data_IF_323235750827
#
_entry.id   IF_323235750827
#
_cell.length_a   1.000
_cell.length_b   1.000
_cell.length_c   1.000
_cell.angle_alpha   90.00
_cell.angle_beta   90.00
_cell.angle_gamma   90.00
#
_symmetry.space_group_name_H-M   'P 1'
#
loop_
_entity.id
_entity.type
_entity.pdbx_description
1 polymer ?
#
# COMPACT_ATOMS: atom_id res chain seq x y z
N UNK A 1 23.41 -28.37 -61.49
CA UNK A 1 23.25 -27.81 -60.48
C UNK A 1 21.99 -26.59 -60.27
N UNK A 2 21.18 -27.23 -59.82
CA UNK A 2 20.13 -26.17 -59.24
C UNK A 2 20.05 -26.32 -57.40
N UNK A 3 20.04 -25.35 -57.00
CA UNK A 3 20.61 -25.16 -55.44
C UNK A 3 19.48 -24.94 -54.87
N UNK A 4 18.63 -26.25 -54.37
CA UNK A 4 18.00 -25.51 -52.92
C UNK A 4 18.26 -24.59 -51.95
N UNK A 5 17.06 -23.67 -52.19
CA UNK A 5 16.79 -22.33 -51.28
C UNK A 5 16.00 -22.56 -50.16
N UNK A 6 16.19 -23.49 -49.35
CA UNK A 6 15.48 -24.21 -48.36
C UNK A 6 15.42 -22.82 -47.31
N UNK A 7 14.29 -21.97 -47.83
CA UNK A 7 13.84 -20.77 -46.40
C UNK A 7 13.29 -21.41 -45.04
N UNK A 8 14.15 -21.54 -44.53
CA UNK A 8 13.94 -21.98 -43.38
C UNK A 8 13.13 -20.41 -42.63
N UNK A 9 12.37 -20.16 -42.37
CA UNK A 9 11.07 -19.58 -41.51
C UNK A 9 11.40 -19.75 -40.12
N UNK A 10 12.18 -19.09 -39.64
CA UNK A 10 12.84 -19.22 -38.16
C UNK A 10 11.24 -18.38 -37.70
N UNK A 11 10.55 -19.23 -37.13
CA UNK A 11 8.99 -18.72 -36.39
C UNK A 11 9.65 -18.25 -34.79
N UNK A 12 10.05 -16.78 -35.38
CA UNK A 12 10.11 -15.46 -33.93
C UNK A 12 8.66 -15.77 -32.94
N UNK A 13 8.83 -16.69 -32.43
CA UNK A 13 7.29 -16.70 -31.34
C UNK A 13 7.46 -15.12 -30.91
N UNK A 14 6.78 -13.95 -31.31
CA UNK A 14 6.59 -12.93 -30.26
C UNK A 14 6.37 -13.20 -29.11
N UNK A 15 7.37 -13.06 -28.23
CA UNK A 15 7.92 -13.38 -27.03
C UNK A 15 6.97 -11.93 -26.15
N UNK A 16 5.92 -11.08 -26.43
CA UNK A 16 5.45 -10.09 -25.86
C UNK A 16 5.00 -10.58 -24.61
N UNK A 17 5.29 -9.74 -23.84
CA UNK A 17 4.79 -9.47 -22.44
C UNK A 17 4.07 -8.57 -22.66
N UNK A 18 2.40 -8.85 -21.98
CA UNK A 18 1.41 -8.45 -21.93
C UNK A 18 1.31 -7.02 -21.31
N UNK A 19 0.66 -6.37 -21.87
CA UNK A 19 0.53 -4.63 -21.51
C UNK A 19 0.36 -4.75 -19.51
N UNK A 20 0.96 -4.01 -19.14
CA UNK A 20 0.45 -4.13 -17.83
C UNK A 20 1.11 -5.30 -16.97
N UNK A 21 1.94 -6.22 -17.44
CA UNK A 21 2.79 -7.35 -16.58
C UNK A 21 3.94 -6.76 -16.59
N UNK A 22 4.93 -7.48 -15.03
CA UNK A 22 5.80 -7.42 -14.95
C UNK A 22 6.82 -8.15 -15.62
N UNK A 23 7.79 -7.93 -15.87
CA UNK A 23 8.94 -9.03 -16.26
C UNK A 23 9.49 -9.43 -15.23
N UNK A 24 9.71 -10.46 -14.53
CA UNK A 24 10.50 -10.93 -13.26
C UNK A 24 11.65 -11.95 -13.63
N UNK A 25 12.87 -10.99 -13.68
CA UNK A 25 14.17 -12.00 -13.79
C UNK A 25 14.43 -13.24 -13.16
N UNK A 26 13.93 -13.09 -11.10
CA UNK A 26 14.67 -14.25 -10.33
C UNK A 26 13.62 -14.33 -9.27
N UNK A 27 13.31 -15.77 -8.82
CA UNK A 27 12.06 -15.93 -8.05
C UNK A 27 13.39 -16.81 -7.06
N UNK A 28 13.81 -16.15 -5.53
CA UNK A 28 14.06 -16.51 -4.28
C UNK A 28 13.40 -17.16 -3.33
N UNK A 29 13.71 -17.94 -2.77
CA UNK A 29 13.55 -18.26 -1.00
C UNK A 29 14.28 -18.44 -0.34
N UNK A 30 13.83 -17.59 0.83
CA UNK A 30 14.88 -17.51 1.90
C UNK A 30 14.73 -18.69 3.07
N UNK A 31 16.21 -19.21 2.53
CA UNK A 31 16.68 -20.66 3.13
C UNK A 31 16.59 -20.75 4.56
N UNK A 32 16.93 -19.68 4.93
CA UNK A 32 17.03 -19.61 6.48
C UNK A 32 15.26 -19.53 6.90
N UNK A 33 14.45 -18.43 6.61
CA UNK A 33 12.95 -18.63 7.00
C UNK A 33 12.81 -20.05 7.01
N UNK A 34 12.78 -20.42 5.73
CA UNK A 34 12.28 -21.95 5.33
C UNK A 34 12.84 -23.08 6.70
N UNK A 35 13.55 -22.98 7.02
CA UNK A 35 14.53 -23.51 7.76
C UNK A 35 14.34 -23.46 8.91
N UNK A 36 13.89 -22.25 9.63
CA UNK A 36 13.13 -22.04 10.81
C UNK A 36 11.58 -22.77 11.03
N UNK A 37 11.16 -23.53 9.49
CA UNK A 37 9.54 -23.76 9.66
C UNK A 37 9.22 -25.40 9.12
N UNK A 38 10.30 -26.13 10.03
CA UNK A 38 9.97 -27.71 9.11
C UNK A 38 9.11 -28.25 9.10
N UNK A 39 7.67 -27.92 9.41
CA UNK A 39 6.51 -28.71 9.72
C UNK A 39 5.96 -28.44 8.17
N UNK A 40 6.30 -27.15 7.69
CA UNK A 40 5.93 -27.31 5.99
C UNK A 40 6.61 -28.44 4.96
N UNK A 41 7.69 -28.87 5.40
CA UNK A 41 8.16 -30.13 4.71
C UNK A 41 8.20 -29.97 3.62
N UNK A 42 8.72 -28.92 2.71
CA UNK A 42 8.99 -28.38 1.62
C UNK A 42 10.54 -28.14 1.31
N UNK A 43 11.20 -28.64 0.21
CA UNK A 43 12.84 -28.15 0.23
C UNK A 43 12.79 -26.65 -1.08
N UNK A 44 13.75 -25.57 -0.46
CA UNK A 44 13.88 -25.07 -1.27
C UNK A 44 13.44 -24.56 -2.75
N UNK A 45 13.78 -25.90 -3.60
CA UNK A 45 13.31 -26.30 -4.84
C UNK A 45 11.81 -26.18 -5.07
N UNK A 46 11.31 -27.02 -3.77
CA UNK A 46 9.73 -27.02 -3.81
C UNK A 46 9.38 -25.69 -3.94
N UNK A 47 9.48 -25.26 -2.94
CA UNK A 47 9.22 -23.72 -2.46
C UNK A 47 8.79 -22.80 -4.10
N UNK A 48 10.40 -22.95 -4.51
CA UNK A 48 10.46 -22.31 -5.80
C UNK A 48 9.58 -22.25 -6.76
N UNK A 49 9.08 -23.50 -7.13
CA UNK A 49 8.48 -24.13 -8.01
C UNK A 49 6.76 -23.73 -7.39
N UNK A 50 6.43 -23.62 -6.70
CA UNK A 50 5.41 -23.47 -5.81
C UNK A 50 5.39 -21.71 -6.08
N UNK A 51 6.19 -21.04 -5.51
CA UNK A 51 5.97 -19.53 -5.69
C UNK A 51 5.93 -18.95 -7.22
N UNK A 52 6.73 -19.81 -7.80
CA UNK A 52 6.93 -19.68 -9.71
C UNK A 52 5.57 -19.98 -10.38
N UNK A 53 4.52 -20.95 -10.22
CA UNK A 53 2.71 -21.59 -10.20
C UNK A 53 2.26 -20.33 -9.88
N UNK A 54 2.25 -19.94 -8.17
CA UNK A 54 1.54 -19.15 -7.80
C UNK A 54 1.57 -17.61 -8.81
N UNK A 55 3.01 -17.00 -8.66
CA UNK A 55 3.07 -15.55 -9.54
C UNK A 55 2.68 -15.88 -10.69
N UNK A 56 2.86 -16.45 -11.68
CA UNK A 56 2.64 -17.05 -13.17
C UNK A 56 0.87 -16.98 -13.14
N UNK A 57 0.37 -18.10 -12.60
CA UNK A 57 -0.92 -17.97 -12.79
C UNK A 57 -1.73 -16.77 -12.19
N UNK A 58 -1.02 -15.56 -11.56
CA UNK A 58 -2.07 -14.06 -11.99
C UNK A 58 -1.95 -13.31 -13.10
N UNK A 59 -1.04 -14.27 -14.09
CA UNK A 59 -0.99 -13.44 -15.29
C UNK A 59 -0.03 -12.15 -15.14
N UNK A 60 -0.36 -11.44 -14.18
CA UNK A 60 0.51 -10.28 -14.25
C UNK A 60 2.07 -10.48 -13.77
N UNK A 61 2.99 -10.86 -13.70
CA UNK A 61 4.26 -11.59 -13.37
C UNK A 61 4.45 -12.44 -14.56
N UNK A 62 5.83 -12.20 -15.25
CA UNK A 62 6.00 -12.68 -16.36
C UNK A 62 7.20 -13.07 -15.82
N UNK A 63 7.77 -14.64 -16.22
CA UNK A 63 9.42 -14.72 -15.86
C UNK A 63 9.86 -14.59 -17.09
N UNK A 64 10.93 -14.03 -17.55
CA UNK A 64 12.11 -13.11 -18.30
C UNK A 64 13.60 -13.31 -17.89
N UNK A 65 14.81 -14.54 -18.58
CA UNK A 65 16.14 -13.97 -18.49
C UNK A 65 16.30 -12.62 -18.24
N UNK A 66 17.15 -11.93 -17.70
CA UNK A 66 17.50 -10.47 -17.37
C UNK A 66 16.99 -9.32 -16.85
N UNK A 67 15.48 -10.22 -16.83
CA UNK A 67 14.41 -8.68 -16.88
C UNK A 67 14.80 -8.42 -15.05
N UNK A 68 14.48 -7.44 -14.96
CA UNK A 68 15.15 -6.20 -13.37
C UNK A 68 14.48 -6.81 -11.95
N UNK A 69 12.99 -6.87 -12.55
CA UNK A 69 12.69 -7.41 -11.12
C UNK A 69 12.39 -8.76 -10.60
N UNK A 70 12.15 -8.98 -9.40
CA UNK A 70 13.09 -10.09 -8.37
C UNK A 70 12.19 -10.27 -7.29
N UNK A 71 10.97 -11.23 -7.28
CA UNK A 71 10.29 -12.04 -6.08
C UNK A 71 11.16 -12.35 -5.11
N UNK A 72 10.92 -12.56 -3.88
CA UNK A 72 11.68 -13.10 -2.43
C UNK A 72 10.78 -13.34 -1.59
N UNK A 73 10.84 -15.06 -1.93
CA UNK A 73 9.73 -15.45 -0.55
C UNK A 73 10.57 -15.84 0.53
N UNK A 74 9.86 -15.16 1.90
CA UNK A 74 10.22 -15.53 3.29
C UNK A 74 9.34 -16.20 3.78
N UNK A 75 9.20 -17.22 4.23
CA UNK A 75 8.07 -17.91 5.11
C UNK A 75 8.00 -17.71 6.33
N UNK A 76 7.35 -16.98 7.28
CA UNK A 76 7.35 -16.50 8.35
C UNK A 76 7.37 -16.96 10.17
N UNK A 77 6.18 -18.04 8.95
CA UNK A 77 5.22 -19.18 10.01
C UNK A 77 5.06 -20.34 9.41
N UNK A 78 5.01 -21.14 10.01
CA UNK A 78 4.48 -22.63 9.58
C UNK A 78 4.31 -23.57 10.95
N UNK A 79 2.63 -23.33 11.57
CA UNK A 79 2.79 -24.01 13.07
C UNK A 79 1.07 -24.52 12.89
N UNK A 80 0.63 -25.39 13.48
CA UNK A 80 -0.81 -26.03 14.10
C UNK A 80 -1.06 -24.77 14.92
N UNK A 81 -2.44 -24.54 14.60
CA UNK A 81 -3.12 -23.50 15.63
C UNK A 81 -5.12 -24.21 15.96
N UNK A 82 -5.15 -23.99 17.12
CA UNK A 82 -6.00 -24.91 17.53
C UNK A 82 -7.06 -23.85 17.30
N UNK A 83 -8.42 -23.67 17.36
CA UNK A 83 -9.12 -22.83 17.34
C UNK A 83 -10.49 -22.76 17.99
N UNK A 84 -9.94 -23.58 19.16
CA UNK A 84 -10.70 -23.77 20.59
C UNK A 84 -9.95 -24.28 21.73
N UNK A 85 -9.73 -23.86 22.68
CA UNK A 85 -8.76 -24.06 23.56
C UNK A 85 -8.94 -25.50 24.20
N UNK A 86 -9.36 -26.40 23.73
CA UNK A 86 -9.26 -28.19 24.44
C UNK A 86 -9.36 -28.95 23.35
N UNK A 87 -10.48 -29.13 22.50
CA UNK A 87 -11.05 -30.42 21.51
C UNK A 87 -11.07 -29.34 20.40
N UNK A 88 -10.88 -28.22 19.67
CA UNK A 88 -11.22 -28.07 18.39
C UNK A 88 -10.44 -28.34 17.40
N UNK A 89 -10.83 -28.76 16.14
CA UNK A 89 -9.57 -29.09 14.90
C UNK A 89 -8.59 -28.58 14.67
N UNK A 90 -7.32 -29.20 14.88
CA UNK A 90 -6.12 -28.34 14.64
C UNK A 90 -5.92 -28.05 12.88
N UNK A 91 -5.45 -27.12 12.67
CA UNK A 91 -5.50 -25.68 11.39
C UNK A 91 -3.93 -25.74 11.02
N UNK A 92 -3.92 -26.23 10.06
CA UNK A 92 -2.56 -25.58 9.45
C UNK A 92 -2.19 -24.62 8.76
N UNK A 93 -1.51 -23.54 9.59
CA UNK A 93 -1.81 -21.76 9.58
C UNK A 93 -0.32 -21.75 8.71
N UNK A 94 0.21 -21.04 7.39
CA UNK A 94 1.26 -20.78 6.87
C UNK A 94 0.91 -19.31 6.66
N UNK A 95 1.67 -18.62 7.43
CA UNK A 95 2.38 -17.20 7.04
C UNK A 95 3.08 -16.75 6.29
N UNK A 96 3.27 -16.32 5.23
CA UNK A 96 4.81 -15.40 4.38
C UNK A 96 4.59 -14.16 3.87
N UNK A 97 5.70 -13.78 3.39
CA UNK A 97 5.98 -12.27 2.90
C UNK A 97 6.48 -12.74 1.45
N UNK A 98 6.02 -12.08 0.73
CA UNK A 98 6.67 -11.68 -1.12
C UNK A 98 7.14 -10.62 -1.03
N UNK A 99 8.22 -10.33 -1.80
CA UNK A 99 9.29 -9.23 -1.71
C UNK A 99 9.41 -8.86 -3.06
N UNK A 100 8.86 -8.22 -3.99
CA UNK A 100 9.04 -7.55 -5.12
C UNK A 100 10.24 -6.52 -5.25
N UNK A 101 11.30 -6.65 -5.92
CA UNK A 101 12.34 -5.91 -5.87
C UNK A 101 12.55 -4.76 -7.81
N UNK A 102 12.29 -4.03 -7.95
CA UNK A 102 12.44 -3.56 -9.49
C UNK A 102 12.89 -2.09 -9.10
N UNK A 103 13.83 -1.88 -10.22
CA UNK A 103 14.54 -0.38 -10.64
C UNK A 103 13.24 0.43 -10.97
N UNK A 104 13.24 1.84 -9.98
CA UNK A 104 12.06 2.81 -10.10
C UNK A 104 12.68 4.22 -10.64
N UNK A 105 14.23 3.54 -10.99
CA UNK A 105 14.95 5.20 -11.86
C UNK A 105 16.46 5.28 -11.69
N UNK A 106 17.04 5.88 -11.85
CA UNK A 106 18.51 6.03 -11.75
C UNK A 106 18.87 5.76 -10.19
N UNK A 107 19.75 5.00 -10.26
CA UNK A 107 19.74 4.27 -8.54
C UNK A 107 18.87 4.11 -7.25
N UNK A 108 17.60 4.19 -8.01
CA UNK A 108 16.54 3.75 -7.03
C UNK A 108 15.79 2.35 -7.76
N UNK A 109 15.49 1.07 -5.97
CA UNK A 109 15.01 0.45 -5.96
C UNK A 109 13.46 0.58 -5.18
N UNK A 110 12.60 0.21 -5.63
CA UNK A 110 11.26 -0.01 -5.68
C UNK A 110 11.39 -1.37 -5.05
N UNK A 111 10.37 -1.16 -3.71
CA UNK A 111 10.36 -2.22 -3.12
C UNK A 111 8.87 -2.11 -2.81
N UNK A 112 7.98 -3.56 -3.19
CA UNK A 112 7.11 -3.96 -2.75
C UNK A 112 6.88 -4.68 -1.99
N UNK A 113 6.18 -4.74 -0.50
CA UNK A 113 5.42 -6.15 0.21
C UNK A 113 4.46 -6.51 0.01
N UNK A 114 4.24 -8.07 0.33
CA UNK A 114 2.57 -8.06 0.43
C UNK A 114 2.93 -9.60 1.04
N UNK A 115 2.38 -9.68 2.50
CA UNK A 115 1.87 -10.96 3.37
C UNK A 115 0.94 -11.47 2.50
N UNK A 116 0.85 -12.98 2.60
CA UNK A 116 0.21 -14.37 2.77
C UNK A 116 -0.14 -15.21 3.38
N UNK A 117 -1.75 -15.33 3.94
CA UNK A 117 -2.22 -16.35 4.75
C UNK A 117 -2.64 -17.30 4.40
N UNK A 118 -2.25 -18.40 4.77
CA UNK A 118 -3.25 -20.06 4.17
C UNK A 118 -3.40 -20.63 5.55
N UNK A 119 -4.73 -21.17 5.61
CA UNK A 119 -5.41 -21.68 6.69
C UNK A 119 -6.06 -23.15 5.94
N UNK A 120 -5.60 -24.82 6.51
CA UNK A 120 -6.30 -25.64 5.70
C UNK A 120 -6.44 -26.23 7.50
N UNK A 121 -7.98 -26.67 7.17
CA UNK A 121 -7.53 -28.22 8.63
C UNK A 121 -7.03 -29.12 8.10
N UNK A 122 -6.23 -29.81 9.30
CA UNK A 122 -5.51 -30.82 9.10
C UNK A 122 -6.86 -31.58 9.76
N UNK A 123 -6.83 -32.83 8.92
CA UNK A 123 -7.98 -33.76 9.49
C UNK A 123 -7.31 -34.78 10.43
N UNK A 124 -6.49 -33.67 11.44
CA UNK A 124 -5.66 -34.70 12.07
C UNK A 124 -6.21 -35.58 13.15
N UNK A 125 -7.26 -34.94 13.56
CA UNK A 125 -8.09 -35.52 14.71
C UNK A 125 -8.59 -36.90 14.41
N UNK A 126 -8.35 -37.36 12.83
CA UNK A 126 -9.24 -38.40 12.61
C UNK A 126 -8.02 -39.63 11.81
N UNK A 127 -6.91 -38.61 11.72
CA UNK A 127 -5.79 -39.08 11.01
C UNK A 127 -4.15 -39.34 11.65
N UNK A 128 -3.88 -40.50 12.03
CA UNK A 128 -2.57 -40.80 12.50
C UNK A 128 -1.74 -40.15 11.32
N UNK A 129 -2.30 -40.57 10.37
CA UNK A 129 -1.41 -40.62 8.85
C UNK A 129 -0.11 -39.35 8.56
N UNK A 130 1.25 -39.15 8.62
CA UNK A 130 2.18 -38.31 8.46
C UNK A 130 1.63 -37.61 7.65
N UNK A 131 1.35 -38.39 6.42
CA UNK A 131 0.99 -38.08 4.92
C UNK A 131 0.26 -37.03 4.87
N UNK A 132 -1.21 -36.73 5.24
CA UNK A 132 -2.22 -36.30 5.68
C UNK A 132 -1.88 -35.20 6.20
N UNK A 133 -0.83 -35.04 7.41
CA UNK A 133 -0.51 -33.67 8.20
C UNK A 133 0.33 -33.05 7.16
N UNK A 134 1.20 -33.15 6.03
CA UNK A 134 2.00 -32.54 5.23
C UNK A 134 1.28 -31.95 4.17
N UNK A 135 0.27 -32.79 3.63
CA UNK A 135 -0.46 -32.38 3.05
C UNK A 135 -1.29 -31.17 2.82
N UNK A 136 -1.54 -30.84 4.56
CA UNK A 136 -2.41 -29.65 5.11
C UNK A 136 -1.79 -28.25 4.64
N UNK A 137 -0.64 -28.34 5.35
CA UNK A 137 0.66 -27.89 5.63
C UNK A 137 1.21 -27.21 3.86
N UNK A 138 1.48 -28.56 2.65
CA UNK A 138 1.41 -27.72 1.41
C UNK A 138 -0.16 -26.92 1.15
N UNK A 139 -0.68 -27.25 1.21
CA UNK A 139 -1.86 -27.00 0.52
C UNK A 139 -2.31 -25.38 1.23
N UNK A 140 -1.90 -25.40 2.37
CA UNK A 140 -1.95 -23.33 3.66
C UNK A 140 -1.30 -22.98 2.61
N UNK A 141 0.77 -23.76 2.59
CA UNK A 141 1.32 -22.83 1.81
C UNK A 141 1.27 -22.36 0.58
N UNK A 142 0.41 -23.49 -0.43
CA UNK A 142 -0.26 -22.83 -1.87
C UNK A 142 -1.25 -21.52 -1.53
N UNK A 143 -2.20 -21.65 -0.83
CA UNK A 143 -2.99 -20.82 -0.09
C UNK A 143 -2.59 -19.31 0.40
N UNK A 144 -1.41 -19.42 0.73
CA UNK A 144 -0.82 -18.28 1.35
C UNK A 144 0.06 -17.83 0.05
N UNK A 145 0.72 -18.35 -0.41
CA UNK A 145 1.36 -18.06 -1.92
C UNK A 145 0.28 -17.22 -2.65
N UNK A 146 -0.64 -17.73 -3.31
CA UNK A 146 -1.91 -17.11 -4.55
C UNK A 146 -2.06 -15.97 -3.35
N UNK A 147 -2.33 -15.84 -1.73
CA UNK A 147 -2.99 -14.55 -1.36
C UNK A 147 -1.91 -13.67 -1.48
N UNK A 148 -1.08 -14.01 -0.84
CA UNK A 148 0.22 -13.27 -1.08
C UNK A 148 0.38 -12.41 -2.86
N UNK A 149 0.80 -13.32 -3.41
CA UNK A 149 0.67 -12.94 -4.97
C UNK A 149 -0.70 -12.08 -5.50
N UNK A 150 -1.33 -12.42 -5.23
CA UNK A 150 -2.36 -11.35 -4.95
C UNK A 150 -2.42 -9.77 -4.89
N UNK A 151 -2.18 -10.32 -3.54
CA UNK A 151 -1.62 -9.07 -3.16
C UNK A 151 -0.71 -7.93 -3.59
N UNK A 152 0.52 -8.65 -4.19
CA UNK A 152 1.61 -7.96 -4.92
C UNK A 152 0.71 -7.23 -5.97
N UNK A 153 -0.38 -8.01 -6.93
CA UNK A 153 -0.98 -7.71 -8.28
C UNK A 153 -1.65 -6.36 -7.89
N UNK A 154 -2.44 -6.08 -6.74
CA UNK A 154 -2.70 -4.88 -6.56
C UNK A 154 -2.01 -3.76 -6.28
N UNK A 155 -0.97 -3.89 -5.78
CA UNK A 155 0.29 -3.16 -5.60
C UNK A 155 0.19 -2.59 -6.96
N UNK A 156 0.89 -3.36 -7.85
CA UNK A 156 1.34 -3.36 -9.24
C UNK A 156 0.05 -2.24 -10.03
N UNK A 157 -0.91 -2.52 -10.00
CA UNK A 157 -2.07 -2.57 -10.53
C UNK A 157 -2.67 -1.09 -10.12
N UNK A 158 -2.72 -0.73 -8.52
CA UNK A 158 -3.62 0.68 -8.31
C UNK A 158 -2.41 1.62 -8.90
N UNK A 159 -1.51 1.40 -8.82
CA UNK A 159 -0.22 2.50 -9.69
C UNK A 159 -1.08 2.73 -11.23
N UNK A 160 -1.69 2.25 -11.79
CA UNK A 160 -2.00 2.10 -13.30
C UNK A 160 -3.66 2.97 -13.38
N UNK A 161 -4.16 2.59 -12.17
CA UNK A 161 -5.19 2.48 -11.77
C UNK A 161 -5.98 3.72 -12.45
N UNK A 162 -7.20 4.49 -12.69
CA UNK A 162 -7.81 5.69 -12.94
C UNK A 162 -8.05 6.28 -11.46
N UNK A 163 -8.16 7.55 -11.14
CA UNK A 163 -8.95 7.39 -10.06
C UNK A 163 -10.07 7.24 -9.83
N UNK A 164 -11.30 7.10 -10.63
CA UNK A 164 -12.93 6.40 -11.35
C UNK A 164 -12.50 5.02 -10.30
N UNK A 165 -11.36 4.09 -11.17
CA UNK A 165 -10.98 2.66 -10.83
C UNK A 165 -10.92 3.02 -8.77
N UNK A 166 -10.32 3.53 -8.58
CA UNK A 166 -9.73 3.23 -7.19
C UNK A 166 -10.43 4.07 -6.36
N UNK A 167 -11.45 4.59 -6.69
CA UNK A 167 -12.68 5.09 -5.63
C UNK A 167 -13.52 3.91 -5.70
N UNK A 168 -13.68 3.03 -6.80
CA UNK A 168 -14.72 1.93 -6.40
C UNK A 168 -13.75 0.65 -5.65
N UNK A 169 -12.43 0.85 -5.65
CA UNK A 169 -11.56 -0.56 -4.88
C UNK A 169 -11.73 0.18 -3.35
N UNK A 170 -11.99 1.73 -3.04
CA UNK A 170 -12.51 2.19 -1.87
C UNK A 170 -13.20 0.95 -0.55
N UNK A 171 -14.44 0.55 -1.34
CA UNK A 171 -15.50 -0.35 -0.82
C UNK A 171 -15.08 -2.37 -1.12
N UNK A 172 -13.86 -2.38 -1.61
CA UNK A 172 -13.88 -3.67 -2.02
C UNK A 172 -13.50 -4.55 -0.22
N UNK A 173 -13.99 -5.78 -0.80
CA UNK A 173 -14.32 -6.84 0.54
C UNK A 173 -12.74 -6.81 1.08
N UNK A 174 -11.88 -7.14 0.72
CA UNK A 174 -10.39 -7.27 1.16
C UNK A 174 -9.64 -5.96 1.07
N UNK A 175 -9.51 -6.15 2.50
CA UNK A 175 -8.86 -4.66 3.01
C UNK A 175 -7.13 -4.11 2.41
N UNK A 176 -6.80 -5.34 1.85
CA UNK A 176 -5.38 -4.98 1.50
C UNK A 176 -5.79 -3.93 0.48
N UNK A 177 -6.69 -4.45 -0.62
CA UNK A 177 -7.32 -3.73 -1.87
C UNK A 177 -7.52 -2.29 -1.64
N UNK A 178 -8.67 -2.15 -0.75
CA UNK A 178 -8.99 -0.86 0.19
C UNK A 178 -7.83 -0.17 0.36
N UNK A 179 -7.06 -0.58 1.18
CA UNK A 179 -5.53 0.88 1.81
C UNK A 179 -4.81 0.44 0.58
N UNK A 180 -4.76 0.10 -0.27
CA UNK A 180 -3.73 0.17 -1.91
C UNK A 180 -4.31 1.54 -2.33
N UNK A 181 -6.02 1.19 -2.44
CA UNK A 181 -6.87 2.37 -3.35
C UNK A 181 -6.71 3.77 -2.20
N UNK A 182 -6.69 3.82 -0.98
CA UNK A 182 -6.62 4.75 0.03
C UNK A 182 -5.24 5.31 -0.04
N UNK A 183 -3.97 4.77 -0.17
CA UNK A 183 -2.31 5.70 -0.16
C UNK A 183 -2.56 5.64 -1.59
N UNK A 184 -3.14 5.49 -2.48
CA UNK A 184 -3.15 5.90 -3.98
C UNK A 184 -3.95 7.09 -4.23
N UNK A 185 -4.85 7.43 -3.68
CA UNK A 185 -5.87 8.66 -3.97
C UNK A 185 -5.34 9.33 -3.00
N UNK A 186 -4.60 9.24 -1.95
CA UNK A 186 -3.90 10.36 -0.96
C UNK A 186 -2.65 11.07 -1.90
N UNK A 187 -1.76 10.05 -2.28
CA UNK A 187 -0.75 10.02 -3.01
C UNK A 187 -1.31 11.29 -4.24
N UNK A 188 -2.08 11.34 -4.53
CA UNK A 188 -2.82 11.83 -6.09
C UNK A 188 -3.70 12.89 -5.46
N UNK A 189 -4.30 12.75 -3.78
CA UNK A 189 -4.68 14.26 -3.18
C UNK A 189 -6.41 14.19 -3.50
N UNK A 190 -6.72 12.74 -3.86
CA UNK A 190 -8.09 12.65 -4.35
C UNK A 190 -8.92 13.00 -2.91
N UNK A 191 -9.93 14.19 -3.45
CA UNK A 191 -10.96 14.07 -2.19
C UNK A 191 -11.71 13.11 -2.18
N UNK A 192 -11.84 12.10 -2.48
CA UNK A 192 -12.95 11.11 -2.26
C UNK A 192 -12.56 10.06 -1.39
N UNK A 193 -10.89 10.01 -1.08
CA UNK A 193 -10.59 9.48 0.38
C UNK A 193 -10.79 9.78 1.94
N UNK A 194 -11.43 10.74 1.63
CA UNK A 194 -11.34 11.76 2.89
C UNK A 194 -12.03 10.97 4.13
N UNK A 195 -13.39 10.53 3.70
CA UNK A 195 -14.41 9.54 4.81
C UNK A 195 -12.87 8.37 5.00
N UNK A 196 -12.07 7.57 4.28
CA UNK A 196 -11.15 6.57 4.89
C UNK A 196 -10.06 7.26 5.90
N UNK A 197 -9.60 8.60 5.23
CA UNK A 197 -8.65 8.70 6.61
C UNK A 197 -9.35 9.59 7.88
N UNK A 198 -10.12 10.37 7.60
CA UNK A 198 -11.17 10.68 9.23
C UNK A 198 -10.99 9.38 9.81
N UNK A 199 -11.38 7.94 9.39
CA UNK A 199 -11.62 6.85 10.30
C UNK A 199 -9.96 6.68 10.73
N UNK A 200 -8.97 6.70 10.14
CA UNK A 200 -8.08 6.21 10.53
C UNK A 200 -7.38 7.29 11.79
N UNK A 201 -7.93 8.16 11.68
CA UNK A 201 -7.57 9.40 12.60
C UNK A 201 -7.55 8.71 14.15
N UNK A 202 -8.64 7.66 14.96
CA UNK A 202 -8.89 7.20 15.93
C UNK A 202 -7.85 5.64 15.74
N UNK A 203 -6.92 5.74 14.79
CA UNK A 203 -6.28 3.92 15.09
C UNK A 203 -5.42 4.44 16.19
N UNK A 204 -5.15 3.18 16.79
CA UNK A 204 -4.40 2.68 18.02
C UNK A 204 -2.99 3.24 17.59
N UNK A 205 -2.46 2.76 16.55
CA UNK A 205 -0.62 3.10 16.37
C UNK A 205 -0.87 4.51 15.93
N UNK A 206 0.07 5.46 16.72
CA UNK A 206 0.17 7.00 16.35
C UNK A 206 0.46 7.15 15.49
N UNK A 207 1.64 6.37 14.68
CA UNK A 207 2.12 6.42 13.51
C UNK A 207 1.00 6.77 12.10
N UNK A 208 -0.15 5.66 12.28
CA UNK A 208 -1.23 5.50 11.21
C UNK A 208 -1.96 6.67 11.45
N UNK A 209 -2.31 7.36 12.51
CA UNK A 209 -3.00 8.37 12.41
C UNK A 209 -2.49 9.41 12.33
N UNK A 210 -1.21 9.72 12.92
CA UNK A 210 -0.27 11.27 12.23
C UNK A 210 -0.39 11.00 10.55
N UNK A 211 -0.09 9.99 9.87
CA UNK A 211 0.24 9.33 8.75
C UNK A 211 -1.57 10.01 7.90
N UNK A 212 -2.42 9.76 8.29
CA UNK A 212 -3.96 10.37 8.18
C UNK A 212 -3.38 11.88 8.24
N UNK A 213 -3.56 12.31 9.25
CA UNK A 213 -3.27 14.11 9.22
C UNK A 213 -2.76 14.56 8.31
N UNK A 214 -1.11 14.24 8.13
CA UNK A 214 -0.67 14.41 6.98
C UNK A 214 -1.01 14.38 5.28
N UNK A 215 -1.68 13.59 4.93
CA UNK A 215 -2.51 13.65 3.83
C UNK A 215 -3.48 14.42 4.01
N UNK A 216 -4.71 14.33 5.06
CA UNK A 216 -5.77 15.18 4.92
C UNK A 216 -5.29 16.57 5.45
N UNK A 217 -4.39 16.94 5.41
CA UNK A 217 -3.84 18.49 5.05
C UNK A 217 -3.38 18.32 3.79
N UNK A 218 -2.55 17.36 2.86
CA UNK A 218 -2.14 17.89 1.78
C UNK A 218 -3.52 17.43 0.66
N UNK A 219 -4.41 16.66 0.91
CA UNK A 219 -5.71 17.09 0.24
C UNK A 219 -6.28 18.58 0.36
N UNK A 220 -6.07 19.40 1.79
CA UNK A 220 -6.59 20.54 1.67
C UNK A 220 -8.57 20.22 1.81
N UNK A 221 -9.28 19.47 2.09
CA UNK A 221 -10.36 19.44 2.54
C UNK A 221 -11.01 19.70 3.80
N UNK A 222 -11.61 20.79 4.07
CA UNK A 222 -12.29 21.86 5.25
C UNK A 222 -12.87 20.58 5.96
N UNK A 223 -13.62 19.45 5.65
CA UNK A 223 -14.48 18.65 6.23
C UNK A 223 -13.34 17.61 7.43
N UNK A 224 -11.76 17.69 7.25
CA UNK A 224 -11.02 17.54 8.37
C UNK A 224 -11.06 17.97 9.85
N UNK A 225 -11.80 19.20 9.29
CA UNK A 225 -11.15 20.56 10.60
C UNK A 225 -11.93 19.82 11.65
N UNK A 226 -13.49 19.56 11.68
CA UNK A 226 -13.95 18.96 13.10
C UNK A 226 -13.67 17.80 13.57
N UNK A 227 -13.12 16.83 12.78
CA UNK A 227 -12.30 15.25 13.26
C UNK A 227 -11.25 15.85 14.07
N UNK A 228 -10.38 16.75 13.64
CA UNK A 228 -8.96 17.24 13.82
C UNK A 228 -8.90 17.65 15.21
N UNK A 229 -9.50 18.81 15.79
CA UNK A 229 -10.38 19.21 16.60
C UNK A 229 -10.11 18.40 17.90
N UNK A 230 -11.42 17.22 17.35
CA UNK A 230 -11.78 16.03 18.26
C UNK A 230 -10.71 15.43 19.06
N UNK A 231 -9.47 15.15 17.69
CA UNK A 231 -8.70 14.55 18.18
C UNK A 231 -7.60 14.81 18.66
N UNK A 232 -7.34 16.17 19.11
CA UNK A 232 -6.47 16.91 20.03
C UNK A 232 -6.85 16.95 21.62
N UNK A 233 -7.95 16.23 21.63
CA UNK A 233 -8.59 16.09 22.88
C UNK A 233 -8.62 14.72 23.32
N UNK A 234 -7.74 14.13 22.76
CA UNK A 234 -7.61 12.31 23.34
C UNK A 234 -6.26 12.31 22.69
N UNK A 235 -5.28 13.21 22.87
CA UNK A 235 -4.18 13.10 22.53
C UNK A 235 -2.99 13.93 23.31
N UNK A 236 -1.38 13.52 23.12
CA UNK A 236 -1.07 13.95 24.42
C UNK A 236 -0.56 15.68 23.43
N UNK A 237 -0.03 16.45 24.53
CA UNK A 237 0.33 17.63 23.87
C UNK A 237 1.26 17.69 22.75
N UNK A 238 2.08 16.66 22.51
CA UNK A 238 3.38 16.72 21.47
C UNK A 238 2.74 16.63 20.16
N UNK A 239 1.44 15.57 20.19
CA UNK A 239 0.75 15.10 19.00
C UNK A 239 -0.14 16.23 18.86
N UNK A 240 -0.76 17.27 19.88
CA UNK A 240 -1.71 18.10 19.33
C UNK A 240 -0.77 19.58 18.98
N UNK A 241 -0.06 19.56 18.90
CA UNK A 241 1.21 20.77 18.10
C UNK A 241 0.98 20.34 16.94
N UNK A 242 1.22 18.92 16.50
CA UNK A 242 1.03 18.83 14.96
C UNK A 242 -0.09 18.71 13.96
N UNK A 243 -1.51 18.81 15.22
CA UNK A 243 -3.20 18.97 14.84
C UNK A 243 -2.84 20.03 14.72
N UNK A 244 -2.59 21.15 15.24
CA UNK A 244 -2.55 23.21 15.88
C UNK A 244 -2.19 23.56 14.14
N UNK A 245 -1.14 22.71 13.66
CA UNK A 245 -0.37 23.27 12.43
C UNK A 245 -1.10 22.53 11.33
N UNK A 246 -1.74 21.37 11.28
CA UNK A 246 -2.98 21.09 10.18
C UNK A 246 -4.13 21.89 9.99
N UNK A 247 -4.44 22.40 11.21
CA UNK A 247 -5.38 23.20 11.43
C UNK A 247 -5.37 24.30 10.97
N UNK A 248 -4.42 25.14 10.88
CA UNK A 248 -3.93 26.27 10.19
C UNK A 248 -3.54 25.94 8.88
N UNK A 249 -3.39 25.37 8.21
CA UNK A 249 -2.88 24.86 7.04
C UNK A 249 -4.29 24.66 6.05
N UNK A 250 -5.22 23.91 6.93
CA UNK A 250 -6.62 23.61 6.18
C UNK A 250 -7.45 25.07 6.26
N UNK A 251 -7.32 25.93 7.65
CA UNK A 251 -7.84 26.80 7.47
C UNK A 251 -9.30 27.01 7.80
N UNK A 252 -10.01 28.29 7.53
CA UNK A 252 -10.91 28.39 7.96
C UNK A 252 -11.40 28.73 9.09
N UNK A 253 -12.73 29.91 9.64
CA UNK A 253 -13.43 30.21 10.64
C UNK A 253 -13.65 29.05 11.86
N UNK A 254 -13.59 27.70 11.64
CA UNK A 254 -13.84 26.88 12.86
C UNK A 254 -12.47 26.77 13.06
N UNK A 255 -11.02 26.69 12.63
CA UNK A 255 -10.11 26.04 12.33
C UNK A 255 -9.47 27.33 13.14
N UNK A 256 -9.47 28.92 13.00
CA UNK A 256 -9.51 30.22 13.73
C UNK A 256 -9.75 30.07 14.79
N UNK A 257 -11.05 30.09 14.93
CA UNK A 257 -12.11 30.17 16.55
C UNK A 257 -11.26 29.06 17.52
N UNK A 258 -11.05 28.03 16.90
CA UNK A 258 -10.07 27.19 17.82
C UNK A 258 -8.92 27.11 18.59
N UNK A 259 -8.06 27.82 17.11
CA UNK A 259 -6.68 28.11 17.70
C UNK A 259 -6.61 29.44 18.80
N UNK A 260 -7.37 30.12 18.32
CA UNK A 260 -7.31 31.69 19.41
C UNK A 260 -7.98 30.87 20.56
N UNK A 261 -8.87 30.22 21.14
CA UNK A 261 -9.51 30.01 22.03
C UNK A 261 -8.10 29.07 22.95
N UNK A 262 -7.56 28.24 22.08
CA UNK A 262 -6.29 27.92 22.36
C UNK A 262 -5.05 28.57 23.04
N UNK A 263 -5.09 29.82 22.29
CA UNK A 263 -3.96 30.48 22.87
C UNK A 263 -4.39 31.38 23.71
N UNK A 264 -5.56 31.85 23.77
CA UNK A 264 -5.75 32.51 25.07
C UNK A 264 -5.96 31.83 26.35
N UNK A 265 -6.27 30.32 26.61
CA UNK A 265 -6.32 29.61 27.44
C UNK A 265 -6.16 28.28 27.80
N UNK A 266 -5.07 27.91 26.78
CA UNK A 266 -4.74 27.14 26.55
C UNK A 266 -4.05 25.80 27.89
N UNK A 267 -4.30 24.71 28.42
CA UNK A 267 -3.52 24.35 29.34
C UNK A 267 -2.29 23.96 29.93
N UNK A 268 -1.78 23.92 28.31
CA UNK A 268 -0.31 23.72 28.09
C UNK A 268 0.33 24.87 27.47
N UNK A 269 1.54 25.36 28.11
CA UNK A 269 2.57 26.06 27.47
C UNK A 269 2.78 26.11 26.13
N UNK A 270 3.41 24.85 25.96
CA UNK A 270 3.31 24.06 24.76
C UNK A 270 2.35 24.28 23.42
N UNK A 271 0.99 23.82 23.59
CA UNK A 271 -0.12 24.12 23.12
C UNK A 271 0.03 25.30 22.81
N UNK A 272 -0.33 26.16 23.82
CA UNK A 272 -0.77 27.64 23.81
C UNK A 272 0.36 28.62 22.94
N UNK A 273 1.54 28.52 22.77
CA UNK A 273 2.70 28.56 22.19
C UNK A 273 2.74 28.35 20.75
N UNK A 274 2.48 26.81 20.58
CA UNK A 274 1.90 26.25 18.96
C UNK A 274 0.43 27.14 18.37
N UNK A 275 -0.04 27.31 19.36
CA UNK A 275 -1.35 27.72 18.95
C UNK A 275 -1.68 29.07 18.39
N UNK A 276 -0.67 29.87 18.99
CA UNK A 276 -0.11 31.41 18.35
C UNK A 276 0.44 31.38 17.16
N UNK A 277 1.82 30.77 17.06
CA UNK A 277 2.34 30.49 15.95
C UNK A 277 1.36 30.06 14.49
N UNK A 278 0.52 29.13 15.11
CA UNK A 278 -0.09 28.59 14.32
C UNK A 278 -1.15 29.38 13.68
N UNK A 279 -1.93 30.04 14.49
CA UNK A 279 -2.68 31.49 14.15
C UNK A 279 -2.56 32.35 13.80
N UNK A 280 -0.95 32.71 14.05
CA UNK A 280 -0.30 33.78 12.76
C UNK A 280 0.01 33.36 11.61
N UNK A 281 0.39 32.22 11.15
CA UNK A 281 0.66 31.35 10.02
C UNK A 281 -0.84 31.47 9.14
N UNK A 282 -1.58 31.38 9.57
CA UNK A 282 -3.53 31.05 9.23
C UNK A 282 -4.01 32.21 8.84
N UNK A 283 -3.68 33.39 9.46
CA UNK A 283 -4.20 34.39 9.32
C UNK A 283 -2.87 35.48 7.80
N UNK A 284 -1.80 34.84 8.10
CA UNK A 284 -0.99 35.27 7.17
C UNK A 284 -1.27 35.11 5.71
N UNK A 285 -1.68 33.82 5.73
CA UNK A 285 -1.88 32.74 4.58
C UNK A 285 -3.48 33.61 3.67
N UNK A 286 -4.50 34.11 5.02
CA UNK A 286 -5.92 34.97 4.84
C UNK A 286 -5.34 36.04 4.09
N UNK A 287 -4.17 36.82 4.57
CA UNK A 287 -4.32 38.10 4.37
C UNK A 287 -3.21 38.62 2.75
N UNK A 288 -2.75 37.14 2.51
CA UNK A 288 -1.96 37.19 1.24
C UNK A 288 -3.01 36.84 0.62
N UNK A 289 -3.60 37.24 -0.68
CA UNK A 289 -4.58 36.73 -1.72
C UNK A 289 -3.34 36.00 -2.78
N UNK A 290 -3.99 34.66 -3.27
CA UNK A 290 -3.13 34.13 -4.32
C UNK A 290 -3.16 34.68 -5.97
N UNK A 291 -1.94 35.51 -5.60
CA UNK A 291 -2.00 36.20 -6.92
C UNK A 291 -2.26 35.15 -8.15
N UNK A 292 -2.97 35.60 -9.28
CA UNK A 292 -3.64 34.85 -10.40
C UNK A 292 -2.22 34.27 -11.17
N UNK A 293 -2.56 32.87 -11.52
CA UNK A 293 -2.05 31.98 -12.39
C UNK A 293 -3.21 32.13 -13.32
N UNK A 294 -3.19 33.31 -13.85
CA UNK A 294 -4.23 33.21 -15.62
C UNK A 294 -3.12 33.16 -16.40
N UNK A 295 -4.12 32.71 -17.59
CA UNK A 295 -2.95 32.42 -18.60
C UNK A 295 -2.84 34.67 -19.17
N UNK A 296 -1.54 34.73 -20.00
CA UNK A 296 -1.22 35.90 -20.23
C UNK A 296 -1.76 36.29 -21.54
N UNK A 297 -2.71 37.40 -20.87
CA UNK A 297 -3.14 38.31 -22.57
C UNK A 297 -2.45 38.69 -23.10
N UNK A 298 -2.46 38.91 -24.37
CA UNK A 298 -1.41 39.08 -25.47
C UNK A 298 -1.21 40.81 -25.20
N UNK A 299 -0.81 41.82 -24.85
CA UNK A 299 -0.59 42.76 -25.13
C UNK A 299 -1.03 43.49 -26.40
N UNK A 300 -2.19 44.07 -26.73
CA UNK A 300 -2.73 45.07 -27.95
C UNK A 300 -1.51 45.51 -28.50
N UNK A 301 -1.49 45.01 -29.81
CA UNK A 301 -0.64 45.89 -30.48
C UNK A 301 -1.00 47.32 -31.36
N UNK A 302 -0.16 48.86 -30.15
CA UNK A 302 -0.17 50.16 -31.20
C UNK A 302 0.08 50.15 -32.38
N UNK A 303 -1.00 49.80 -33.30
CA UNK A 303 -0.98 50.25 -35.13
C UNK A 303 -0.43 51.83 -35.17
N UNK A 304 -0.02 52.18 -35.92
CA UNK A 304 0.32 53.18 -36.51
C UNK A 304 -0.75 53.91 -36.97
N UNK A 305 -0.90 55.53 -36.60
CA UNK A 305 -0.13 55.91 -38.23
C UNK A 305 -0.91 57.34 -37.94
N UNK A 306 -0.58 58.60 -38.39
CA UNK A 306 0.17 58.53 -39.75
C UNK A 306 1.40 59.17 -40.11
#
# INVERSE_FOLDING_TARGET
MRLLWTTLFLAVACNRIPPGAVPVGSLAVSEANLAGNPELGVAAEGARRELQRSVEATGKFVLRQEAPARIRLAVESARRVSLVSSAGPEVASVELTLELTSPAGPGEIEKMLSEGSGRVPTEAETSTDPEARLSAFRSAFRAALDDASRGLVWQVEARNKTDRELVQDLTAEDPRLRDYAIRALADRRNPAVVPQLLNRLSDENPVVALRAVGALVAIGDRRAVDPLIEMTRKTKPQVTVQILYALATLGGPTAEAYLYTLESGGPDDEVRRAATDALLELRRKTTEPTAHRGPTEPLPGGGGHP
#
